data_IF_039644334990
#
_entry.id   IF_039644334990
#
_cell.length_a   1.000
_cell.length_b   1.000
_cell.length_c   1.000
_cell.angle_alpha   90.00
_cell.angle_beta   90.00
_cell.angle_gamma   90.00
#
_symmetry.space_group_name_H-M   'P 1'
#
loop_
_entity.id
_entity.type
_entity.pdbx_description
1 polymer ?
#
# COMPACT_ATOMS: atom_id res chain seq x y z
N UNK A 1 -2.62 -17.81 -15.03
CA UNK A 1 -2.06 -16.70 -15.87
C UNK A 1 -1.40 -15.69 -14.96
N UNK A 2 -0.40 -15.51 -15.30
CA UNK A 2 0.96 -14.50 -14.68
C UNK A 2 0.25 -13.01 -14.95
N UNK A 3 -0.08 -12.34 -13.70
CA UNK A 3 -0.26 -10.97 -14.12
C UNK A 3 0.42 -10.43 -12.93
N UNK A 4 1.12 -9.16 -13.52
CA UNK A 4 1.53 -7.72 -12.71
C UNK A 4 0.56 -6.89 -12.07
N UNK A 5 0.42 -7.27 -11.07
CA UNK A 5 0.30 -6.19 -10.16
C UNK A 5 0.76 -4.79 -9.51
N UNK A 6 0.21 -3.50 -10.38
CA UNK A 6 1.33 -2.14 -10.13
C UNK A 6 0.20 -1.56 -9.25
N UNK A 7 0.77 -1.41 -8.53
CA UNK A 7 -0.36 -0.08 -7.44
C UNK A 7 0.19 1.29 -8.01
N UNK A 8 -0.20 2.69 -8.00
CA UNK A 8 -0.12 3.94 -8.06
C UNK A 8 -0.31 4.83 -8.00
N UNK A 9 0.53 5.69 -7.80
CA UNK A 9 -0.06 7.42 -7.28
C UNK A 9 -0.44 8.06 -8.34
N UNK A 10 -1.36 9.21 -8.95
CA UNK A 10 -1.21 10.06 -9.44
C UNK A 10 -1.60 10.84 -9.39
N UNK A 11 -0.76 12.25 -9.16
CA UNK A 11 -0.81 13.61 -8.40
C UNK A 11 -2.15 14.37 -9.56
N UNK A 12 -3.60 14.57 -8.71
CA UNK A 12 -4.19 15.90 -9.76
C UNK A 12 -4.13 17.21 -8.74
N UNK A 13 -4.50 17.88 -9.67
CA UNK A 13 -4.22 19.71 -9.66
C UNK A 13 -4.84 19.72 -7.61
N UNK A 14 -5.60 18.95 -6.65
CA UNK A 14 -5.73 19.19 -5.38
C UNK A 14 -5.56 18.04 -4.94
N UNK A 15 -5.19 16.81 -5.20
CA UNK A 15 -5.23 15.43 -4.58
C UNK A 15 -4.32 14.30 -4.98
N UNK A 16 -3.99 13.21 -4.37
CA UNK A 16 -3.38 12.27 -4.99
C UNK A 16 -4.50 11.06 -5.48
N UNK A 17 -4.55 10.65 -6.29
CA UNK A 17 -6.06 9.34 -6.55
C UNK A 17 -4.47 7.82 -6.36
N UNK A 18 -4.91 6.84 -5.73
CA UNK A 18 -4.44 5.60 -5.88
C UNK A 18 -4.66 5.15 -7.19
N UNK A 19 -4.17 4.13 -7.66
CA UNK A 19 -4.96 3.18 -8.64
C UNK A 19 -4.17 1.69 -8.16
N UNK A 20 -4.91 0.55 -8.85
CA UNK A 20 -4.35 -0.57 -9.32
C UNK A 20 -4.56 -1.02 -10.68
N UNK A 21 -3.24 -1.33 -11.21
CA UNK A 21 -3.08 -2.48 -12.69
C UNK A 21 -3.27 -3.35 -12.91
N UNK A 22 -3.59 -3.66 -13.70
CA UNK A 22 -3.18 -5.65 -13.80
C UNK A 22 -2.60 -5.50 -15.21
N UNK A 23 -1.49 -5.77 -15.03
CA UNK A 23 -0.64 -5.82 -16.70
C UNK A 23 -0.83 -7.42 -16.98
N UNK A 24 -1.10 -8.27 -18.45
CA UNK A 24 -0.10 -9.42 -18.17
C UNK A 24 1.06 -9.52 -18.34
N UNK A 25 1.80 -10.52 -17.43
CA UNK A 25 2.57 -10.93 -18.35
C UNK A 25 2.58 -11.97 -19.40
N UNK A 26 3.58 -10.78 -20.81
CA UNK A 26 2.85 -11.64 -21.55
C UNK A 26 3.11 -12.63 -21.66
N UNK A 27 3.12 -13.94 -22.56
CA UNK A 27 3.36 -14.94 -22.86
C UNK A 27 2.51 -14.96 -24.34
N UNK A 28 3.28 -14.73 -25.76
CA UNK A 28 3.08 -14.67 -27.00
C UNK A 28 1.94 -14.10 -27.65
N UNK A 29 2.33 -12.23 -27.21
CA UNK A 29 1.82 -11.06 -28.73
C UNK A 29 0.79 -11.00 -29.12
N UNK A 30 -0.23 -11.57 -28.12
CA UNK A 30 -1.79 -11.44 -28.26
C UNK A 30 -2.04 -10.22 -27.41
N UNK A 31 -3.25 -9.33 -28.09
CA UNK A 31 -3.17 -8.02 -27.52
C UNK A 31 -4.15 -8.46 -26.11
N UNK A 32 -3.67 -8.02 -25.17
CA UNK A 32 -4.49 -8.28 -23.43
C UNK A 32 -4.91 -7.22 -23.32
N UNK A 33 -6.16 -7.38 -22.80
CA UNK A 33 -6.72 -6.02 -21.98
C UNK A 33 -6.20 -5.76 -20.52
N UNK A 34 -5.76 -4.77 -20.99
CA UNK A 34 -5.47 -4.18 -19.25
C UNK A 34 -6.75 -3.55 -18.64
N UNK A 35 -6.30 -3.75 -16.90
CA UNK A 35 -7.63 -3.25 -16.45
C UNK A 35 -6.91 -2.38 -15.40
N UNK A 36 -7.67 -1.29 -15.24
CA UNK A 36 -6.98 -0.56 -14.12
C UNK A 36 -8.52 -0.24 -13.43
N UNK A 37 -8.04 -0.10 -11.96
CA UNK A 37 -8.83 0.19 -10.90
C UNK A 37 -8.44 1.35 -10.09
N UNK A 38 -9.77 2.41 -10.05
CA UNK A 38 -9.03 3.42 -9.12
C UNK A 38 -9.80 3.31 -7.63
N UNK A 39 -8.73 3.38 -6.93
CA UNK A 39 -8.78 3.10 -5.04
C UNK A 39 -9.71 4.39 -4.68
N UNK A 40 -10.82 4.55 -5.05
CA UNK A 40 -11.41 6.02 -3.64
C UNK A 40 -12.16 5.48 -2.41
N UNK A 41 -11.22 6.13 -1.68
CA UNK A 41 -12.04 5.83 -0.19
C UNK A 41 -12.58 7.25 0.03
N UNK A 42 -12.21 8.06 -0.07
CA UNK A 42 -12.96 9.65 0.08
C UNK A 42 -12.95 10.85 -1.08
N UNK A 43 -13.20 11.89 -1.47
CA UNK A 43 -12.77 12.89 -2.05
C UNK A 43 -11.71 13.62 -1.60
N UNK A 44 -11.48 13.89 0.22
CA UNK A 44 -10.81 14.35 0.45
C UNK A 44 -9.19 14.16 1.72
N UNK A 45 -9.21 12.63 0.44
CA UNK A 45 -7.94 12.53 0.69
C UNK A 45 -6.66 12.57 0.37
N UNK A 46 -5.44 12.80 1.13
CA UNK A 46 -3.76 12.82 0.91
C UNK A 46 -3.45 11.88 0.71
N UNK A 47 -3.40 11.00 -0.58
CA UNK A 47 -2.39 9.64 -0.09
C UNK A 47 -1.46 9.66 -0.53
N UNK A 48 -0.11 9.32 0.25
CA UNK A 48 0.89 9.49 -0.04
C UNK A 48 1.80 8.20 -0.42
N UNK A 49 1.27 6.96 -0.39
CA UNK A 49 1.68 5.86 -0.29
C UNK A 49 0.81 4.57 -1.06
N UNK A 50 0.76 3.71 -1.40
CA UNK A 50 0.33 2.26 -1.68
C UNK A 50 1.36 1.60 -2.10
N UNK A 51 0.77 0.23 -1.49
CA UNK A 51 1.28 -0.97 -1.85
C UNK A 51 0.48 -2.27 -1.68
N UNK A 52 0.47 -3.19 -1.85
CA UNK A 52 -0.22 -4.28 -1.78
C UNK A 52 0.44 -6.07 -1.34
N UNK A 53 -0.65 -6.54 -1.22
CA UNK A 53 -1.01 -8.00 -0.65
C UNK A 53 -1.71 -8.60 -1.76
N UNK A 54 -0.30 -9.39 -2.87
CA UNK A 54 -0.94 -9.83 -4.06
C UNK A 54 -1.90 -11.17 -3.94
N UNK A 55 -1.33 -12.08 -2.39
CA UNK A 55 -2.02 -13.38 -2.55
C UNK A 55 -3.23 -13.33 -1.56
N UNK A 56 -3.21 -12.36 -0.78
CA UNK A 56 -4.62 -11.57 -0.29
C UNK A 56 -5.33 -10.62 -1.50
N UNK A 57 -4.88 -10.60 -2.48
CA UNK A 57 -6.13 -9.30 -3.17
C UNK A 57 -6.09 -7.83 -2.54
N UNK A 58 -5.50 -7.63 -1.79
CA UNK A 58 -5.63 -6.59 -0.46
C UNK A 58 -4.43 -5.46 -0.67
N UNK A 59 -5.04 -4.19 -0.62
CA UNK A 59 -4.26 -3.18 -1.32
C UNK A 59 -4.20 -1.98 -0.01
N UNK A 60 -3.05 -1.11 0.20
CA UNK A 60 -2.74 -0.22 1.76
C UNK A 60 -2.57 0.96 1.01
N UNK A 61 -3.01 1.73 1.59
CA UNK A 61 -3.10 3.27 1.25
C UNK A 61 -2.92 3.98 2.72
N UNK A 62 -1.58 5.09 2.61
CA UNK A 62 -1.28 5.80 3.22
C UNK A 62 -2.23 7.08 3.25
N UNK A 63 -2.69 7.63 4.19
CA UNK A 63 -3.56 9.18 4.04
C UNK A 63 -2.88 10.08 5.23
N UNK A 64 -2.18 10.97 4.76
CA UNK A 64 -1.54 12.23 5.82
C UNK A 64 -2.40 12.68 6.90
N UNK A 65 -3.82 12.74 5.94
CA UNK A 65 -4.58 13.84 6.88
C UNK A 65 -5.48 13.15 8.01
N UNK A 66 -5.57 11.68 8.11
CA UNK A 66 -6.06 10.96 9.18
C UNK A 66 -5.39 10.18 9.86
N UNK A 67 -3.41 10.45 9.14
CA UNK A 67 -2.45 9.55 9.78
C UNK A 67 -2.80 8.26 10.22
N UNK A 68 -3.23 7.73 8.93
CA UNK A 68 -3.55 6.28 9.20
C UNK A 68 -3.05 5.62 7.76
N UNK A 69 -3.24 3.86 7.89
CA UNK A 69 -3.01 2.93 7.05
C UNK A 69 -4.12 2.64 6.58
N UNK A 70 -4.97 2.43 5.43
CA UNK A 70 -5.87 1.32 5.29
C UNK A 70 -5.99 0.40 4.52
N UNK A 71 -6.64 -0.26 5.03
CA UNK A 71 -6.96 -1.69 3.69
C UNK A 71 -7.91 -1.45 3.12
N UNK A 72 -7.91 -1.82 1.68
CA UNK A 72 -8.88 -2.88 0.98
C UNK A 72 -8.62 -3.90 0.73
N UNK A 73 -9.94 -4.75 1.88
CA UNK A 73 -9.69 -5.94 1.94
C UNK A 73 -10.54 -6.55 0.46
N UNK A 74 -10.77 -6.07 -0.44
CA UNK A 74 -11.20 -6.73 -1.66
C UNK A 74 -11.33 -6.03 -3.15
N UNK A 75 -9.75 -6.06 -2.96
CA UNK A 75 -9.07 -5.54 -4.20
C UNK A 75 -9.81 -6.48 -5.42
N UNK A 76 -10.98 -6.35 -5.75
CA UNK A 76 -11.49 -7.01 -6.93
C UNK A 76 -11.30 -5.66 -8.75
N UNK A 77 -10.90 -6.40 -9.59
CA UNK A 77 -10.96 -5.48 -10.84
C UNK A 77 -12.54 -5.32 -10.87
N UNK A 78 -13.39 -6.11 -10.53
CA UNK A 78 -14.79 -5.41 -10.57
C UNK A 78 -14.93 -3.32 -10.92
N UNK A 79 -15.36 -2.99 -11.55
CA UNK A 79 -15.73 -1.84 -11.26
C UNK A 79 -17.05 -1.52 -10.66
N UNK A 80 -17.21 -2.47 -9.61
CA UNK A 80 -19.05 -2.22 -9.32
C UNK A 80 -18.91 -2.26 -7.38
N UNK A 81 -17.42 -2.61 -6.95
CA UNK A 81 -17.39 -2.92 -5.54
C UNK A 81 -17.77 -1.62 -4.67
N UNK A 82 -18.46 -1.59 -4.05
CA UNK A 82 -18.59 -0.64 -2.73
C UNK A 82 -17.03 -1.18 -1.71
N UNK A 83 -15.96 -0.52 -2.01
CA UNK A 83 -14.38 -0.46 -1.38
C UNK A 83 -15.05 -0.40 0.21
N UNK A 84 -14.96 -1.31 1.03
CA UNK A 84 -14.76 -1.60 2.03
C UNK A 84 -13.38 -1.27 2.90
N UNK A 85 -12.75 -0.10 2.89
CA UNK A 85 -11.57 0.34 3.49
C UNK A 85 -11.46 0.05 5.55
N UNK A 86 -10.74 -0.47 6.03
CA UNK A 86 -10.45 -0.41 7.29
C UNK A 86 -8.88 0.04 7.93
N UNK A 87 -8.79 0.98 8.66
CA UNK A 87 -8.15 1.54 9.04
C UNK A 87 -7.37 -0.07 9.80
N UNK A 88 -5.73 -0.07 9.46
CA UNK A 88 -4.85 -0.93 10.40
C UNK A 88 -3.56 -0.55 11.14
N UNK A 89 -3.57 0.74 10.81
CA UNK A 89 -2.81 1.36 11.84
C UNK A 89 -3.28 3.36 11.60
N UNK A 90 -3.08 3.79 12.86
CA UNK A 90 -2.80 5.58 13.22
C UNK A 90 -1.89 6.24 14.03
N UNK A 91 -1.73 7.12 14.07
CA UNK A 91 -0.65 7.83 14.67
C UNK A 91 0.58 7.97 13.96
N UNK A 92 0.78 7.71 12.55
CA UNK A 92 2.01 7.78 11.97
C UNK A 92 2.19 9.20 11.81
N UNK A 93 3.64 9.97 11.57
CA UNK A 93 3.61 11.12 11.02
C UNK A 93 3.25 12.04 10.37
N UNK A 94 3.11 13.02 10.40
CA UNK A 94 2.52 13.88 8.84
C UNK A 94 3.99 14.52 8.38
N UNK A 95 4.28 13.33 7.71
CA UNK A 95 5.47 13.48 6.93
C UNK A 95 5.49 12.43 6.02
N UNK A 96 6.21 12.79 4.86
CA UNK A 96 6.63 11.69 3.96
C UNK A 96 6.46 10.32 4.70
N UNK A 97 5.83 9.43 4.36
CA UNK A 97 5.66 8.03 4.20
C UNK A 97 5.75 6.70 2.78
N UNK A 98 6.54 6.18 3.00
CA UNK A 98 6.57 5.07 1.79
C UNK A 98 6.22 3.59 2.67
N UNK A 99 5.26 2.98 2.06
CA UNK A 99 4.56 1.76 2.26
C UNK A 99 5.12 0.54 1.90
N UNK A 100 5.92 -0.37 2.34
CA UNK A 100 6.52 -1.91 1.73
C UNK A 100 5.72 -2.91 2.08
N UNK A 101 5.01 -3.82 1.36
CA UNK A 101 4.76 -5.36 1.90
C UNK A 101 5.27 -6.43 1.40
N UNK A 102 5.27 -7.33 2.32
CA UNK A 102 6.06 -8.84 2.37
C UNK A 102 4.54 -9.56 2.26
N UNK A 103 4.45 -10.13 0.63
CA UNK A 103 3.49 -10.49 0.61
C UNK A 103 2.99 -12.49 1.09
N UNK A 104 4.69 -12.56 1.42
CA UNK A 104 4.76 -14.17 1.54
C UNK A 104 4.68 -14.12 2.57
N UNK A 105 4.96 -13.44 4.02
CA UNK A 105 4.77 -13.35 5.44
C UNK A 105 3.42 -12.72 5.60
N UNK A 106 3.07 -11.78 4.90
CA UNK A 106 2.28 -10.77 5.23
C UNK A 106 2.10 -9.90 5.93
N UNK A 107 3.21 -9.12 6.08
CA UNK A 107 3.49 -8.33 6.81
C UNK A 107 3.68 -6.75 6.31
N UNK A 108 3.39 -5.36 6.93
CA UNK A 108 3.85 -4.22 6.28
C UNK A 108 4.13 -3.94 6.85
N UNK A 109 5.42 -3.03 6.10
CA UNK A 109 6.54 -2.19 6.18
C UNK A 109 6.34 -0.75 5.85
N UNK A 110 7.06 -0.06 7.05
CA UNK A 110 6.40 1.86 6.48
C UNK A 110 7.85 2.57 6.96
N UNK A 111 8.28 3.44 6.31
CA UNK A 111 9.28 4.37 6.59
C UNK A 111 7.88 5.90 7.55
N UNK A 112 8.93 6.26 8.37
CA UNK A 112 8.08 7.63 9.05
C UNK A 112 9.38 8.54 9.32
N UNK A 113 9.07 9.69 8.70
CA UNK A 113 10.04 10.64 8.36
C UNK A 113 10.42 11.23 9.35
N UNK A 114 9.62 12.04 10.35
CA UNK A 114 9.52 12.41 11.25
C UNK A 114 10.04 11.85 12.50
N UNK A 115 9.47 10.33 12.46
CA UNK A 115 9.56 9.77 13.54
C UNK A 115 11.04 8.77 13.56
N UNK A 116 11.73 9.45 12.38
CA UNK A 116 12.95 8.68 11.95
C UNK A 116 13.67 7.47 12.19
N UNK A 117 12.38 6.67 11.67
CA UNK A 117 11.90 5.12 11.90
C UNK A 117 11.32 4.46 10.69
N UNK A 118 11.65 2.90 10.62
CA UNK A 118 11.03 2.28 9.55
C UNK A 118 10.56 1.38 10.87
N UNK A 119 9.33 0.65 10.58
CA UNK A 119 8.45 -0.10 11.27
C UNK A 119 8.11 -1.30 10.44
N UNK A 120 7.66 -2.20 11.68
CA UNK A 120 6.63 -3.70 10.60
C UNK A 120 5.53 -4.12 11.96
N UNK A 121 4.46 -4.20 10.73
CA UNK A 121 3.32 -4.87 11.43
C UNK A 121 2.84 -6.11 10.67
N UNK A 122 2.05 -6.92 11.67
CA UNK A 122 1.54 -7.90 10.92
C UNK A 122 0.05 -7.93 10.12
N UNK A 123 -0.06 -8.48 9.43
CA UNK A 123 -1.25 -8.10 8.28
C UNK A 123 -2.75 -9.12 8.56
N UNK A 124 -1.89 -9.89 9.39
CA UNK A 124 -2.67 -11.07 10.04
C UNK A 124 -3.63 -11.11 11.30
N UNK A 125 -3.42 -10.33 11.44
CA UNK A 125 -3.28 -9.71 13.17
C UNK A 125 -4.62 -8.68 13.21
N UNK A 126 -5.68 -8.23 13.56
CA UNK A 126 -6.66 -7.45 13.93
C UNK A 126 -6.42 -6.66 15.01
N UNK A 127 -4.92 -6.26 15.20
CA UNK A 127 -4.63 -5.35 16.36
C UNK A 127 -3.62 -4.52 15.77
N UNK A 128 -4.86 -3.03 16.10
CA UNK A 128 -3.83 -1.75 15.33
C UNK A 128 -2.55 -1.51 16.09
N UNK A 129 -2.76 -2.08 17.24
CA UNK A 129 -1.31 -1.50 18.20
C UNK A 129 -0.37 -1.80 18.08
N UNK A 130 -0.17 -3.09 17.19
CA UNK A 130 1.09 -4.41 17.49
C UNK A 130 1.95 -3.70 16.43
N UNK A 131 2.99 -3.36 16.61
CA UNK A 131 4.12 -3.09 15.37
C UNK A 131 5.34 -3.19 16.15
N UNK A 132 6.04 -3.25 15.27
CA UNK A 132 7.57 -3.21 16.03
C UNK A 132 8.49 -1.84 15.12
N UNK A 133 9.28 -1.50 16.08
CA UNK A 133 10.79 -0.33 15.47
C UNK A 133 11.45 -1.40 15.26
N UNK A 134 11.97 -1.50 13.93
CA UNK A 134 13.00 -2.34 13.30
C UNK A 134 14.41 -1.61 12.95
N UNK A 135 14.43 -0.41 12.69
CA UNK A 135 14.90 0.17 12.26
C UNK A 135 14.99 2.07 12.70
N UNK A 136 15.90 2.64 13.68
CA UNK A 136 15.45 3.79 14.51
C UNK A 136 17.24 4.77 14.65
N UNK A 137 17.99 4.16 14.06
CA UNK A 137 19.50 4.61 14.57
C UNK A 137 20.12 4.89 13.17
N UNK A 138 20.72 6.44 12.61
CA UNK A 138 21.35 6.95 12.09
C UNK A 138 19.90 7.35 11.06
N UNK A 139 18.72 6.98 11.15
CA UNK A 139 17.99 7.55 10.16
C UNK A 139 17.21 9.15 10.13
N UNK A 140 18.01 10.15 9.44
CA UNK A 140 17.65 11.22 9.18
C UNK A 140 16.29 11.80 8.44
N UNK A 141 15.99 11.26 7.24
CA UNK A 141 14.56 11.48 6.27
C UNK A 141 14.67 10.09 5.53
N UNK A 142 14.04 8.82 6.14
CA UNK A 142 13.76 8.05 5.33
C UNK A 142 12.53 8.21 4.26
N UNK A 143 12.65 8.42 2.86
CA UNK A 143 11.60 8.42 2.31
C UNK A 143 11.51 7.27 1.59
N UNK A 144 11.99 6.14 1.16
CA UNK A 144 11.96 4.67 0.33
C UNK A 144 12.27 4.02 1.02
N UNK A 145 11.32 2.75 0.48
CA UNK A 145 11.49 1.41 1.22
C UNK A 145 11.08 0.28 0.30
N UNK A 146 11.85 -0.92 -0.39
CA UNK A 146 11.57 -1.79 -0.90
C UNK A 146 11.74 -2.77 -0.48
N UNK A 147 11.36 -4.13 -0.37
CA UNK A 147 11.50 -5.49 0.01
C UNK A 147 11.78 -6.50 -0.91
N UNK A 148 12.73 -7.62 -0.47
CA UNK A 148 13.08 -8.51 -1.56
C UNK A 148 12.55 -10.06 -0.66
N UNK A 149 11.31 -9.67 -0.45
CA UNK A 149 10.66 -11.21 0.18
C UNK A 149 10.92 -12.70 -0.14
N UNK A 150 11.85 -13.62 0.77
CA UNK A 150 12.16 -14.83 0.00
C UNK A 150 11.29 -15.42 0.50
N UNK A 151 10.88 -16.47 0.40
CA UNK A 151 10.33 -17.77 1.00
C UNK A 151 11.62 -18.49 1.51
N UNK A 152 11.29 -18.50 2.98
CA UNK A 152 13.15 -19.10 3.80
C UNK A 152 12.76 -20.90 3.27
#
# INVERSE_FOLDING_TARGET
YDRLLIATLTPNYYHEDAYIHTVPIMANGAPISDSTSKLRLSDDLYLLSVDGDYALRQAYIYDYYTDAIYRDSNVSLSLSGKNTWTIIHRGISKGYVKLAVDWISHNIYWTDQLYKWIVVQSLLVDDTSMFRVIIHDDLENPIALALDPMEA
#
